data_IF_486303621106
#
_entry.id   IF_486303621106
#
_cell.length_a   1.000
_cell.length_b   1.000
_cell.length_c   1.000
_cell.angle_alpha   90.00
_cell.angle_beta   90.00
_cell.angle_gamma   90.00
#
_symmetry.space_group_name_H-M   'P 1'
#
loop_
_entity.id
_entity.type
_entity.pdbx_description
1 polymer ?
#
# COMPACT_ATOMS: atom_id res chain seq x y z
N UNK A 1 -46.66 -22.58 -34.72
CA UNK A 1 -46.61 -22.48 -33.31
C UNK A 1 -45.00 -22.36 -33.20
N UNK A 2 -44.33 -21.60 -33.25
CA UNK A 2 -42.38 -21.37 -33.32
C UNK A 2 -41.98 -21.99 -31.96
N UNK A 3 -41.73 -23.15 -31.88
CA UNK A 3 -40.61 -23.28 -30.42
C UNK A 3 -39.92 -22.10 -29.96
N UNK A 4 -39.89 -21.45 -28.81
CA UNK A 4 -39.26 -20.35 -27.92
C UNK A 4 -37.69 -21.88 -27.68
N UNK A 5 -36.91 -21.57 -28.91
CA UNK A 5 -35.42 -22.18 -28.25
C UNK A 5 -35.24 -21.82 -26.39
N UNK A 6 -35.91 -20.78 -25.85
CA UNK A 6 -35.04 -20.86 -24.56
C UNK A 6 -36.26 -21.48 -23.55
N UNK A 7 -37.08 -21.59 -23.70
CA UNK A 7 -38.13 -22.50 -22.57
C UNK A 7 -37.43 -24.26 -22.26
N UNK A 8 -36.80 -23.94 -20.86
CA UNK A 8 -36.28 -25.19 -20.54
C UNK A 8 -37.65 -26.29 -20.16
N UNK A 9 -37.90 -26.98 -20.73
CA UNK A 9 -38.95 -27.98 -20.43
C UNK A 9 -37.85 -29.18 -19.59
N UNK A 10 -38.01 -29.31 -18.55
CA UNK A 10 -37.90 -30.47 -17.41
C UNK A 10 -38.96 -31.22 -18.01
N UNK A 11 -38.66 -32.16 -18.55
CA UNK A 11 -39.14 -33.15 -18.69
C UNK A 11 -39.12 -34.70 -17.37
N UNK A 12 -39.83 -34.23 -16.74
CA UNK A 12 -39.82 -34.70 -15.54
C UNK A 12 -40.26 -36.53 -15.70
N UNK A 13 -39.39 -37.35 -15.76
CA UNK A 13 -40.14 -38.53 -16.19
C UNK A 13 -40.53 -39.34 -14.64
N UNK A 14 -41.10 -40.13 -13.87
CA UNK A 14 -41.79 -40.84 -13.10
C UNK A 14 -40.07 -41.64 -12.08
N UNK A 15 -39.06 -41.95 -13.59
CA UNK A 15 -38.25 -42.64 -12.66
C UNK A 15 -36.73 -40.92 -12.08
N UNK A 16 -37.26 -39.96 -12.36
CA UNK A 16 -36.46 -39.09 -11.92
C UNK A 16 -36.89 -39.04 -10.05
N UNK A 17 -37.19 -39.30 -10.23
CA UNK A 17 -38.01 -39.70 -8.66
C UNK A 17 -37.53 -40.85 -8.00
N UNK A 18 -36.89 -42.01 -8.36
CA UNK A 18 -36.45 -43.01 -7.71
C UNK A 18 -35.07 -42.58 -6.98
N UNK A 19 -35.02 -43.14 -5.37
CA UNK A 19 -33.55 -43.06 -4.66
C UNK A 19 -32.39 -42.79 -5.88
N UNK A 20 -31.45 -42.24 -5.68
CA UNK A 20 -30.16 -42.58 -6.56
C UNK A 20 -29.58 -43.44 -5.87
N UNK A 21 -29.02 -44.02 -7.16
CA UNK A 21 -28.01 -45.49 -6.98
C UNK A 21 -27.12 -45.16 -5.99
N UNK A 22 -25.83 -46.29 -5.41
CA UNK A 22 -25.47 -45.72 -4.70
C UNK A 22 -24.21 -45.66 -5.30
N UNK A 23 -23.90 -45.28 -6.50
CA UNK A 23 -22.72 -45.06 -7.97
C UNK A 23 -22.78 -43.84 -7.84
N UNK A 24 -24.18 -43.20 -7.72
CA UNK A 24 -24.76 -41.82 -8.03
C UNK A 24 -24.45 -41.09 -7.16
N UNK A 25 -24.63 -41.80 -5.74
CA UNK A 25 -24.32 -41.47 -4.36
C UNK A 25 -23.00 -41.01 -3.89
N UNK A 26 -22.39 -41.89 -4.88
CA UNK A 26 -20.18 -41.68 -4.33
C UNK A 26 -20.21 -40.61 -5.22
N UNK A 27 -20.89 -40.07 -6.19
CA UNK A 27 -20.29 -39.12 -7.16
C UNK A 27 -20.51 -37.65 -6.68
N UNK A 28 -21.58 -37.80 -5.92
CA UNK A 28 -22.15 -36.82 -5.47
C UNK A 28 -21.69 -35.80 -4.16
N UNK A 29 -20.63 -37.09 -3.67
CA UNK A 29 -20.41 -36.54 -2.21
C UNK A 29 -18.42 -36.81 -2.27
N UNK A 30 -18.01 -35.98 -3.08
CA UNK A 30 -16.89 -35.29 -2.70
C UNK A 30 -16.39 -33.42 -2.08
N UNK A 31 -17.24 -33.96 -1.05
CA UNK A 31 -17.57 -32.39 -0.35
C UNK A 31 -15.59 -32.41 0.01
N UNK A 32 -15.43 -31.36 -0.13
CA UNK A 32 -13.78 -30.82 -0.23
C UNK A 32 -13.55 -30.24 1.45
N UNK A 33 -12.95 -30.81 1.81
CA UNK A 33 -12.33 -30.75 3.78
C UNK A 33 -12.86 -28.88 3.75
N UNK A 34 -13.47 -28.78 4.62
CA UNK A 34 -13.62 -27.62 5.03
C UNK A 34 -12.53 -26.58 5.16
N UNK A 35 -11.96 -25.98 4.63
CA UNK A 35 -10.54 -25.38 4.64
C UNK A 35 -10.85 -23.89 5.41
N UNK A 36 -10.20 -23.24 6.59
CA UNK A 36 -10.65 -21.97 6.51
C UNK A 36 -10.08 -20.89 5.53
N UNK A 37 -10.56 -20.10 5.37
CA UNK A 37 -10.56 -18.83 4.49
C UNK A 37 -9.34 -18.56 4.24
N UNK A 38 -8.86 -18.41 5.15
CA UNK A 38 -6.92 -17.95 5.42
C UNK A 38 -5.91 -18.93 4.73
N UNK A 39 -6.35 -20.07 4.78
CA UNK A 39 -5.65 -21.47 4.33
C UNK A 39 -6.15 -21.41 2.98
N UNK A 40 -7.14 -20.80 2.68
CA UNK A 40 -7.14 -21.55 1.24
C UNK A 40 -6.94 -20.53 0.29
N UNK A 41 -7.00 -19.08 0.93
CA UNK A 41 -6.74 -18.24 -0.03
C UNK A 41 -4.85 -18.39 -0.19
N UNK A 42 -4.22 -18.55 1.08
CA UNK A 42 -2.70 -18.83 1.14
C UNK A 42 -2.38 -20.27 -0.24
N UNK A 43 -3.20 -21.08 -0.06
CA UNK A 43 -3.33 -22.25 -1.05
C UNK A 43 -3.06 -21.33 -2.79
N UNK A 44 -3.75 -20.54 -2.30
CA UNK A 44 -4.39 -20.15 -4.03
C UNK A 44 -2.88 -19.16 -4.28
N UNK A 45 -2.59 -18.52 -3.59
CA UNK A 45 -1.19 -17.56 -3.63
C UNK A 45 -0.42 -18.02 -4.22
N UNK A 46 0.22 -19.28 -3.28
CA UNK A 46 1.38 -20.14 -3.19
C UNK A 46 1.32 -20.96 -4.75
N UNK A 47 -0.01 -20.73 -5.06
CA UNK A 47 0.10 -21.77 -6.82
C UNK A 47 0.60 -20.55 -7.84
N UNK A 48 -0.22 -19.82 -7.89
CA UNK A 48 0.51 -17.99 -8.79
C UNK A 48 1.85 -17.62 -8.48
N UNK A 49 2.64 -17.98 -8.94
CA UNK A 49 4.33 -17.75 -9.49
C UNK A 49 4.56 -16.36 -9.56
N UNK A 50 3.61 -15.73 -9.99
CA UNK A 50 3.53 -13.78 -10.19
C UNK A 50 3.85 -13.57 -8.73
N UNK A 51 2.97 -13.91 -8.27
CA UNK A 51 2.28 -13.74 -7.10
C UNK A 51 3.17 -13.82 -6.12
N UNK A 52 3.49 -14.72 -5.92
CA UNK A 52 5.16 -14.77 -4.93
C UNK A 52 5.92 -14.25 -5.17
N UNK A 53 6.47 -14.10 -6.73
CA UNK A 53 7.39 -13.46 -7.00
C UNK A 53 7.15 -11.61 -6.68
N UNK A 54 6.10 -11.22 -6.79
CA UNK A 54 6.11 -9.61 -6.31
C UNK A 54 5.94 -9.75 -4.48
N UNK A 55 5.00 -11.10 -4.19
CA UNK A 55 5.20 -11.05 -2.93
C UNK A 55 6.54 -10.92 -1.99
N UNK A 56 7.60 -11.51 -2.45
CA UNK A 56 8.61 -11.57 -2.31
C UNK A 56 9.97 -10.43 -2.33
N UNK A 57 9.72 -9.95 -3.40
CA UNK A 57 9.82 -8.22 -3.84
C UNK A 57 9.73 -7.53 -2.72
N UNK A 58 8.07 -7.40 -2.35
CA UNK A 58 7.59 -6.95 -1.29
C UNK A 58 8.65 -6.86 0.29
N UNK A 59 8.44 -8.10 0.40
CA UNK A 59 9.54 -8.57 1.72
C UNK A 59 10.74 -8.27 1.83
N UNK A 60 11.24 -7.69 0.30
CA UNK A 60 12.79 -7.74 0.55
C UNK A 60 13.12 -6.16 0.72
N UNK A 61 11.62 -5.11 0.08
CA UNK A 61 11.83 -3.90 0.07
C UNK A 61 11.36 -3.47 1.61
N UNK A 62 10.58 -4.46 2.30
CA UNK A 62 10.01 -3.77 3.83
C UNK A 62 10.98 -4.34 4.91
N UNK A 63 11.95 -5.41 4.34
CA UNK A 63 13.04 -5.45 4.91
C UNK A 63 14.42 -4.07 4.87
N UNK A 64 14.11 -3.95 3.54
CA UNK A 64 15.28 -2.51 3.34
C UNK A 64 14.94 -1.40 3.50
N UNK A 65 13.90 -1.25 3.83
CA UNK A 65 13.15 0.22 4.15
C UNK A 65 12.99 0.30 5.84
N UNK A 66 12.96 -1.06 6.53
CA UNK A 66 12.72 -1.00 8.07
C UNK A 66 13.40 -2.06 9.25
N UNK A 67 14.49 -3.07 8.43
CA UNK A 67 14.86 -3.54 9.21
C UNK A 67 16.69 -3.16 8.98
N UNK A 68 17.12 -2.97 7.64
CA UNK A 68 18.13 -2.58 7.29
C UNK A 68 18.84 -1.29 8.05
N UNK A 69 18.31 -0.42 7.83
CA UNK A 69 18.82 0.91 8.93
C UNK A 69 18.92 1.19 9.93
N UNK A 70 18.77 -0.08 10.11
CA UNK A 70 18.94 -0.25 12.04
C UNK A 70 20.39 -0.59 12.30
N UNK A 71 20.75 -1.48 11.27
CA UNK A 71 22.16 -1.96 11.34
C UNK A 71 23.42 -1.01 10.60
N UNK A 72 22.58 -0.27 9.81
CA UNK A 72 23.67 0.41 8.83
C UNK A 72 24.49 1.83 9.64
N UNK A 73 25.99 1.88 9.44
CA UNK A 73 26.65 3.05 10.28
C UNK A 73 25.96 4.17 9.69
N UNK A 74 25.91 4.35 8.69
CA UNK A 74 25.29 6.05 8.20
C UNK A 74 24.41 6.05 9.31
N UNK A 75 23.63 7.78 9.38
CA UNK A 75 22.64 8.42 9.94
C UNK A 75 22.18 9.19 8.75
N UNK A 76 20.87 9.46 8.60
CA UNK A 76 20.18 10.06 7.83
C UNK A 76 21.18 11.36 7.24
N UNK A 77 20.87 12.40 8.64
CA UNK A 77 21.17 13.71 8.51
C UNK A 77 22.87 14.11 8.75
N UNK A 78 23.58 12.69 9.10
CA UNK A 78 25.29 12.88 8.87
C UNK A 78 25.86 13.32 7.88
N UNK A 79 26.74 13.96 7.71
CA UNK A 79 26.91 15.09 6.47
C UNK A 79 29.06 14.54 6.91
N UNK A 80 29.93 14.16 6.08
CA UNK A 80 30.95 13.45 5.99
C UNK A 80 31.72 14.59 4.88
N UNK A 81 32.49 15.36 5.77
CA UNK A 81 33.27 16.19 5.62
C UNK A 81 34.34 15.63 4.40
N UNK A 82 34.14 16.54 2.92
CA UNK A 82 35.32 15.41 1.78
C UNK A 82 34.75 14.58 1.27
N UNK A 83 33.50 13.69 1.44
CA UNK A 83 32.94 12.65 1.02
C UNK A 83 31.64 13.34 0.22
N UNK A 84 32.09 14.65 -0.85
CA UNK A 84 30.99 15.15 -1.69
C UNK A 84 31.21 14.58 -3.08
N UNK A 85 29.64 13.89 -3.24
CA UNK A 85 29.43 13.46 -4.45
C UNK A 85 30.36 12.21 -5.16
N UNK A 86 30.56 11.28 -4.18
CA UNK A 86 31.81 9.88 -3.92
C UNK A 86 30.76 8.96 -5.15
N UNK A 87 31.40 8.76 -5.87
CA UNK A 87 30.83 7.72 -6.24
C UNK A 87 30.62 6.25 -5.34
N UNK A 88 29.72 5.34 -6.24
CA UNK A 88 29.51 4.01 -5.59
C UNK A 88 30.81 2.91 -5.04
N UNK A 89 30.58 3.06 -3.59
CA UNK A 89 32.32 1.96 -3.00
C UNK A 89 33.26 2.55 -3.11
N UNK A 90 32.88 3.84 -3.15
CA UNK A 90 34.56 4.79 -3.27
C UNK A 90 34.45 5.67 -1.57
N UNK A 91 35.77 6.09 -0.86
CA UNK A 91 35.93 6.68 0.06
C UNK A 91 36.27 7.83 -0.19
N UNK A 92 36.33 8.72 0.63
CA UNK A 92 36.78 10.12 0.76
C UNK A 92 38.14 9.89 1.25
N UNK A 93 38.85 11.14 0.78
CA UNK A 93 40.34 11.31 1.39
C UNK A 93 40.77 10.86 2.96
N UNK A 94 39.83 11.53 3.71
CA UNK A 94 39.97 11.37 5.49
C UNK A 94 39.93 9.95 5.40
N UNK A 95 38.44 9.75 5.21
CA UNK A 95 37.99 8.01 4.90
C UNK A 95 39.83 6.63 4.72
N UNK A 96 40.20 7.13 3.42
CA UNK A 96 41.42 6.60 3.11
C UNK A 96 42.55 6.47 3.75
N UNK A 97 42.74 8.27 4.86
CA UNK A 97 43.64 7.94 5.98
C UNK A 97 43.49 7.22 7.38
N UNK A 98 42.23 7.13 7.45
CA UNK A 98 41.31 6.35 8.64
C UNK A 98 41.67 5.02 8.43
N UNK A 99 41.54 4.28 7.29
CA UNK A 99 41.28 3.22 6.62
C UNK A 99 43.15 2.84 6.75
N UNK A 100 43.52 3.74 6.17
CA UNK A 100 45.81 3.29 6.33
C UNK A 100 45.84 3.68 7.79
N UNK A 101 45.08 4.17 8.79
CA UNK A 101 45.37 3.92 10.31
C UNK A 101 45.08 2.54 10.91
N UNK A 102 44.08 1.76 10.20
CA UNK A 102 43.96 0.84 10.84
C UNK A 102 42.45 0.69 11.06
N UNK A 103 41.51 1.93 11.19
CA UNK A 103 40.35 1.65 11.42
C UNK A 103 39.66 1.57 10.15
N UNK A 104 38.44 0.50 10.74
CA UNK A 104 37.17 0.00 9.55
C UNK A 104 36.27 0.69 9.49
N UNK A 105 36.46 1.44 8.13
CA UNK A 105 35.56 2.41 7.81
C UNK A 105 34.89 1.58 6.71
N UNK A 106 33.27 1.57 6.87
CA UNK A 106 32.38 1.23 5.91
C UNK A 106 32.08 1.76 4.32
N UNK A 107 32.00 1.24 3.50
CA UNK A 107 31.96 1.93 2.25
C UNK A 107 30.71 2.00 1.94
N UNK A 108 30.41 3.13 1.26
CA UNK A 108 29.36 3.82 0.95
C UNK A 108 28.87 3.32 -0.37
N UNK A 109 27.69 2.50 0.03
CA UNK A 109 27.55 1.61 -1.41
C UNK A 109 26.77 2.51 -2.88
N UNK A 110 26.17 3.35 -2.09
CA UNK A 110 25.77 4.47 -3.48
C UNK A 110 26.13 5.35 -3.82
N UNK A 111 27.22 5.60 -3.20
CA UNK A 111 28.05 7.01 -2.87
C UNK A 111 27.44 8.42 -2.09
N UNK A 112 28.24 9.17 -2.48
CA UNK A 112 27.41 10.28 -1.72
C UNK A 112 26.87 11.57 -2.21
N UNK A 113 25.74 12.42 -1.56
CA UNK A 113 25.76 12.96 -2.25
C UNK A 113 26.38 14.08 -2.40
N UNK A 114 25.71 15.90 -2.67
CA UNK A 114 26.71 17.05 -3.11
C UNK A 114 26.77 17.74 -1.72
N UNK A 115 26.21 17.27 -0.33
CA UNK A 115 26.61 17.69 1.02
C UNK A 115 27.27 16.47 1.67
N UNK A 116 27.99 15.51 1.21
CA UNK A 116 28.40 14.29 1.69
C UNK A 116 27.74 13.25 2.43
N UNK A 117 26.38 13.33 2.32
CA UNK A 117 25.43 11.90 3.02
C UNK A 117 25.28 10.84 2.04
N UNK A 118 25.31 9.63 2.75
CA UNK A 118 25.15 8.62 2.19
C UNK A 118 24.03 8.52 1.28
N UNK A 119 24.23 8.00 -0.01
CA UNK A 119 22.83 7.65 -0.74
C UNK A 119 21.92 6.37 -0.01
N UNK A 120 22.67 5.75 0.60
CA UNK A 120 22.38 4.11 0.98
C UNK A 120 20.75 4.44 1.96
N UNK A 121 21.57 5.16 3.11
CA UNK A 121 20.70 5.29 4.34
C UNK A 121 19.55 6.66 3.58
N UNK A 122 19.94 7.03 3.00
CA UNK A 122 18.80 7.98 2.08
C UNK A 122 17.50 7.44 1.43
N UNK A 123 17.87 6.61 0.61
CA UNK A 123 16.86 5.76 -0.37
C UNK A 123 16.29 4.26 0.46
N UNK A 124 16.84 4.10 2.13
CA UNK A 124 16.37 3.65 2.94
C UNK A 124 15.16 4.24 3.29
N UNK A 125 15.25 5.48 3.97
CA UNK A 125 14.53 5.98 5.03
C UNK A 125 13.99 6.98 4.07
N UNK A 126 13.79 6.82 2.80
CA UNK A 126 12.62 7.63 2.04
C UNK A 126 12.46 6.44 1.45
N UNK A 127 12.54 5.22 1.32
CA UNK A 127 11.55 4.04 0.81
C UNK A 127 10.27 3.83 2.39
N UNK A 128 10.68 3.89 3.15
CA UNK A 128 10.43 4.08 4.48
C UNK A 128 9.20 4.49 4.55
N UNK A 129 9.48 6.10 4.39
CA UNK A 129 8.63 6.85 4.30
C UNK A 129 7.63 6.78 3.41
N UNK A 130 8.14 6.70 2.29
CA UNK A 130 6.85 5.88 0.77
C UNK A 130 5.50 5.07 1.21
N UNK A 131 6.44 4.00 1.94
CA UNK A 131 6.22 2.68 2.09
C UNK A 131 4.61 2.78 3.37
N UNK A 132 4.96 3.69 4.65
CA UNK A 132 4.35 4.35 5.52
C UNK A 132 2.83 4.95 4.72
N UNK A 133 2.94 6.17 3.97
CA UNK A 133 2.29 6.62 3.57
C UNK A 133 1.41 6.15 2.49
N UNK A 134 1.75 5.52 1.85
CA UNK A 134 1.08 4.41 0.96
C UNK A 134 0.38 3.53 1.75
N UNK A 135 0.79 2.82 2.77
CA UNK A 135 -0.27 2.10 3.60
C UNK A 135 -1.15 2.80 4.59
N UNK A 136 -0.63 3.83 4.74
CA UNK A 136 -1.71 4.57 5.69
C UNK A 136 -3.11 5.17 4.43
N UNK A 137 -2.45 5.57 3.77
CA UNK A 137 -3.42 6.00 2.67
C UNK A 137 -4.40 4.93 1.89
N UNK A 138 -3.81 3.97 1.34
CA UNK A 138 -4.53 2.58 1.02
C UNK A 138 -5.51 2.41 2.69
N UNK A 139 -5.20 2.61 3.79
CA UNK A 139 -6.29 1.68 4.74
C UNK A 139 -7.15 2.79 4.94
N UNK A 140 -6.85 4.36 4.61
CA UNK A 140 -8.12 5.46 5.02
C UNK A 140 -8.84 5.31 3.71
N UNK A 141 -8.70 4.90 2.38
CA UNK A 141 -9.65 4.93 1.49
C UNK A 141 -10.34 3.78 1.48
N UNK A 142 -10.04 2.24 1.83
CA UNK A 142 -10.67 1.46 2.15
C UNK A 142 -11.68 1.88 3.41
N UNK A 143 -11.32 2.25 4.12
CA UNK A 143 -12.36 2.79 5.35
C UNK A 143 -13.40 3.63 4.50
N UNK A 144 -13.10 4.70 3.96
CA UNK A 144 -13.91 5.62 4.01
C UNK A 144 -14.59 5.51 2.84
N UNK A 145 -13.82 5.15 1.32
CA UNK A 145 -14.37 3.99 0.40
C UNK A 145 -15.62 2.97 0.55
N UNK A 146 -15.26 2.03 1.30
CA UNK A 146 -16.05 1.24 1.84
C UNK A 146 -17.68 1.61 2.51
N UNK A 147 -17.48 2.31 3.27
CA UNK A 147 -18.59 2.86 4.12
C UNK A 147 -19.18 3.92 3.09
N UNK A 148 -18.93 4.80 2.44
CA UNK A 148 -19.30 5.61 1.21
C UNK A 148 -20.33 4.45 0.42
N UNK A 149 -19.05 3.78 -0.41
CA UNK A 149 -20.43 2.71 -1.35
C UNK A 149 -20.88 2.16 -0.65
N UNK A 150 -20.54 1.44 0.96
CA UNK A 150 -21.98 0.44 1.31
C UNK A 150 -23.38 1.84 1.84
N UNK A 151 -23.38 2.94 2.04
CA UNK A 151 -24.12 3.63 2.04
C UNK A 151 -24.95 4.19 0.38
N UNK A 152 -24.13 4.10 -0.33
CA UNK A 152 -24.67 4.29 -1.76
C UNK A 152 -25.74 3.32 -2.11
N UNK A 153 -24.76 2.12 -2.15
CA UNK A 153 -25.38 0.90 -2.58
C UNK A 153 -26.83 0.28 -1.80
N UNK A 154 -26.57 0.77 -0.29
CA UNK A 154 -27.80 0.28 0.66
C UNK A 154 -28.85 1.23 0.06
N UNK A 155 -28.68 2.55 0.42
CA UNK A 155 -30.03 3.29 0.30
C UNK A 155 -30.59 3.79 -1.03
N UNK A 156 -29.60 3.37 -2.51
CA UNK A 156 -29.95 3.77 -3.49
C UNK A 156 -30.80 4.49 -3.66
N UNK A 157 -31.48 4.56 -5.01
CA UNK A 157 -32.24 5.64 -5.84
C UNK A 157 -31.85 6.97 -6.00
N UNK A 158 -32.26 8.31 -4.81
CA UNK A 158 -31.97 9.90 -5.24
C UNK A 158 -30.50 9.43 -4.09
N UNK A 159 -30.18 8.55 -3.21
CA UNK A 159 -29.11 8.78 -2.43
C UNK A 159 -28.20 8.14 -3.50
N UNK A 160 -27.96 7.58 -3.75
CA UNK A 160 -26.47 7.04 -4.70
C UNK A 160 -26.92 7.95 -5.87
N UNK A 161 -27.73 8.50 -6.58
CA UNK A 161 -27.44 9.26 -7.48
C UNK A 161 -26.59 10.53 -7.33
N UNK A 162 -27.11 11.25 -5.59
CA UNK A 162 -26.43 12.72 -5.51
C UNK A 162 -24.92 12.22 -4.71
N UNK A 163 -24.90 11.14 -4.49
CA UNK A 163 -23.54 10.91 -3.96
C UNK A 163 -22.43 10.67 -5.52
N UNK A 164 -22.80 9.79 -6.49
CA UNK A 164 -22.19 9.88 -7.40
C UNK A 164 -21.53 11.12 -8.04
N UNK A 165 -22.85 12.08 -7.99
CA UNK A 165 -22.74 13.36 -8.70
C UNK A 165 -21.62 14.04 -7.86
N UNK A 166 -21.43 13.95 -6.64
CA UNK A 166 -20.33 14.36 -5.73
C UNK A 166 -18.94 13.68 -6.29
N UNK A 167 -19.01 12.86 -6.22
CA UNK A 167 -17.87 11.96 -7.01
C UNK A 167 -17.74 12.49 -8.30
N UNK A 168 -18.15 12.56 -9.16
CA UNK A 168 -18.10 13.14 -10.82
C UNK A 168 -17.66 14.82 -10.56
N UNK A 169 -17.96 15.28 -9.31
CA UNK A 169 -17.61 17.09 -9.48
C UNK A 169 -15.95 16.95 -9.16
N UNK A 170 -15.85 16.00 -8.12
CA UNK A 170 -14.68 16.16 -7.57
C UNK A 170 -13.33 15.51 -8.67
N UNK A 171 -14.06 14.84 -9.64
CA UNK A 171 -13.06 13.82 -10.50
C UNK A 171 -13.06 14.77 -11.42
N UNK A 172 -13.77 15.44 -11.73
CA UNK A 172 -13.66 16.93 -12.69
C UNK A 172 -12.27 17.57 -12.56
N UNK A 173 -11.83 17.87 -11.43
CA UNK A 173 -10.60 18.83 -11.17
C UNK A 173 -9.71 17.77 -11.18
N UNK A 174 -8.20 18.38 -11.77
CA UNK A 174 -6.96 17.06 -11.74
C UNK A 174 -6.72 17.03 -10.55
N UNK A 175 -6.09 15.77 -10.33
CA UNK A 175 -5.90 14.96 -8.84
C UNK A 175 -4.74 16.23 -8.10
N UNK A 176 -3.90 16.48 -9.13
CA UNK A 176 -2.00 17.46 -8.99
C UNK A 176 -2.86 18.82 -8.59
N UNK A 177 -3.80 19.03 -9.00
CA UNK A 177 -3.80 20.51 -8.64
C UNK A 177 -5.00 20.48 -7.24
N UNK A 178 -5.72 19.59 -6.94
CA UNK A 178 -6.18 19.68 -6.19
C UNK A 178 -5.63 19.35 -4.55
N UNK A 179 -4.47 18.10 -4.69
CA UNK A 179 -3.57 17.89 -3.94
C UNK A 179 -2.71 19.47 -3.36
N UNK A 180 -1.99 19.90 -4.54
CA UNK A 180 -1.02 21.24 -4.17
C UNK A 180 -2.30 22.16 -3.45
N UNK A 181 -3.40 22.66 -4.33
CA UNK A 181 -4.50 23.73 -3.53
C UNK A 181 -4.89 23.44 -2.01
N UNK A 182 -5.34 22.09 -1.74
CA UNK A 182 -5.85 22.03 -0.37
C UNK A 182 -4.77 21.62 0.36
N UNK A 183 -3.66 21.13 -0.29
CA UNK A 183 -2.21 20.80 1.24
C UNK A 183 -1.97 22.12 2.07
N UNK A 184 -1.81 23.35 0.79
CA UNK A 184 -1.90 24.82 0.70
C UNK A 184 -2.69 25.17 1.53
N UNK A 185 -4.02 24.79 1.84
CA UNK A 185 -4.87 25.45 2.06
C UNK A 185 -4.96 25.21 3.64
N UNK A 186 -5.15 23.69 3.70
CA UNK A 186 -5.00 22.67 4.98
C UNK A 186 -3.51 23.42 6.22
N UNK A 187 -3.02 23.80 5.46
CA UNK A 187 -1.59 23.93 6.28
C UNK A 187 -1.72 25.03 7.39
N UNK A 188 -2.43 26.01 7.09
CA UNK A 188 -2.45 27.08 8.18
C UNK A 188 -3.39 26.29 9.30
N UNK A 189 -4.76 25.86 8.72
CA UNK A 189 -5.29 25.65 10.57
C UNK A 189 -4.49 24.16 10.89
N UNK A 190 -3.99 23.29 10.26
CA UNK A 190 -3.23 22.15 10.82
C UNK A 190 -2.27 22.87 12.17
N UNK A 191 -1.85 23.77 11.59
CA UNK A 191 -0.47 24.27 12.54
C UNK A 191 -1.21 24.92 13.73
N UNK A 192 -2.07 25.39 13.38
CA UNK A 192 -3.14 26.05 14.99
C UNK A 192 -3.82 24.98 15.69
N UNK A 193 -4.52 23.66 14.97
CA UNK A 193 -4.88 22.47 15.60
C UNK A 193 -4.08 21.84 16.22
N UNK A 194 -2.32 22.09 15.62
CA UNK A 194 -1.36 21.20 16.32
C UNK A 194 -0.97 21.75 17.94
N UNK A 195 -1.30 23.37 17.98
CA UNK A 195 -1.41 23.50 19.23
C UNK A 195 -2.19 23.30 20.21
N UNK A 196 -3.32 22.97 19.90
CA UNK A 196 -4.40 22.48 21.02
C UNK A 196 -4.06 21.51 21.41
N UNK A 197 -4.49 21.56 22.79
CA UNK A 197 -4.59 20.51 23.66
C UNK A 197 -5.20 18.86 23.22
N UNK A 198 -4.63 17.92 23.48
CA UNK A 198 -4.81 16.58 22.64
C UNK A 198 -4.03 16.67 21.19
N UNK A 199 -3.52 17.54 20.64
CA UNK A 199 -3.57 18.15 19.28
C UNK A 199 -1.88 17.52 18.74
N UNK A 200 -1.13 17.52 19.52
CA UNK A 200 0.34 17.84 19.45
C UNK A 200 0.68 16.32 18.68
N UNK A 201 0.19 15.60 18.54
CA UNK A 201 0.46 14.99 17.35
C UNK A 201 0.97 15.01 15.89
N UNK A 202 -0.23 16.18 15.58
CA UNK A 202 0.07 16.55 14.41
C UNK A 202 1.56 17.03 14.19
N UNK A 203 1.79 17.61 15.03
CA UNK A 203 3.48 18.25 15.44
C UNK A 203 4.33 17.43 14.92
N UNK A 204 4.53 16.39 15.56
CA UNK A 204 5.09 15.34 15.17
C UNK A 204 5.21 14.39 13.93
N UNK A 205 4.04 14.26 13.33
CA UNK A 205 3.34 13.75 12.10
C UNK A 205 3.81 14.73 10.85
N UNK A 206 3.61 15.81 11.72
CA UNK A 206 3.84 16.77 10.21
C UNK A 206 2.66 17.09 9.19
N UNK A 207 2.56 18.72 9.75
CA UNK A 207 1.40 19.09 8.82
C UNK A 207 0.85 18.89 7.41
N UNK A 208 2.35 18.96 6.64
CA UNK A 208 2.18 18.33 5.45
C UNK A 208 1.46 16.68 5.33
N UNK A 209 2.02 16.09 5.80
CA UNK A 209 1.64 14.34 5.77
C UNK A 209 -0.13 14.60 5.79
N UNK A 210 -0.06 14.82 6.80
CA UNK A 210 -1.92 14.93 7.64
C UNK A 210 -2.44 15.55 6.35
N UNK A 211 -1.82 17.00 5.64
CA UNK A 211 -2.85 17.48 4.83
C UNK A 211 -3.19 16.75 3.54
N UNK A 212 -1.93 15.76 3.07
CA UNK A 212 -1.89 14.78 1.98
C UNK A 212 -3.09 13.65 2.44
N UNK A 213 -2.64 13.25 3.69
CA UNK A 213 -3.59 12.07 4.07
C UNK A 213 -4.94 12.57 4.09
N UNK A 214 -5.46 13.72 4.23
CA UNK A 214 -6.76 14.45 4.04
C UNK A 214 -7.42 14.24 2.64
N UNK A 215 -6.17 14.84 1.37
CA UNK A 215 -6.51 15.05 0.36
C UNK A 215 -6.68 13.57 -0.20
N UNK A 216 -6.26 12.65 0.15
CA UNK A 216 -6.30 11.19 -0.34
C UNK A 216 -7.70 10.86 0.48
N UNK A 217 -7.93 10.70 1.41
CA UNK A 217 -9.30 10.76 2.29
C UNK A 217 -10.73 11.21 1.54
N UNK A 218 -10.24 12.56 0.88
CA UNK A 218 -11.48 12.79 -0.25
C UNK A 218 -11.85 12.73 -1.47
N UNK A 219 -10.55 12.62 -2.21
CA UNK A 219 -10.06 11.44 -3.37
C UNK A 219 -11.07 9.88 -3.39
#
# INVERSE_FOLDING_TARGET
>A
MEKNPLSFQLKLNPDDFLPATDEEKEGLVVMRDSVSFWKDGFRRLRKNKVAMVCLFIIIIVMIFAFIVPAFYPYSYEQQIQGANNLAPMHYSAKEMEQIAAGEKVFPHFFGTDKMGRDYAIRVMMGSRISLLVGIIAAAIILVIGSIFGSIAAFAGGWVDLIMMRIVDIIYTIPDVLLIVLLSFALKAPLKVLAQAPGFGWISVVGENLISIFIVFALL
#
